data_IF_272612686663
#
_entry.id   IF_272612686663
#
_cell.length_a   1.000
_cell.length_b   1.000
_cell.length_c   1.000
_cell.angle_alpha   90.00
_cell.angle_beta   90.00
_cell.angle_gamma   90.00
#
_symmetry.space_group_name_H-M   'P 1'
#
loop_
_entity.id
_entity.type
_entity.pdbx_description
1 polymer ?
#
# COMPACT_ATOMS: atom_id res chain seq x y z
N UNK A 1 48.89 -8.97 4.80
CA UNK A 1 48.17 -9.53 5.59
C UNK A 1 47.42 -8.25 5.64
N UNK A 2 47.06 -7.37 5.47
CA UNK A 2 46.03 -6.31 5.98
C UNK A 2 45.43 -6.07 4.38
N UNK A 3 45.78 -6.35 3.42
CA UNK A 3 44.95 -5.90 2.04
C UNK A 3 44.04 -7.18 1.97
N UNK A 4 44.71 -8.76 2.05
CA UNK A 4 43.35 -9.32 2.51
C UNK A 4 42.41 -8.89 3.62
N UNK A 5 42.68 -8.74 4.15
CA UNK A 5 41.42 -8.30 5.40
C UNK A 5 40.45 -7.20 5.00
N UNK A 6 40.97 -6.05 4.05
CA UNK A 6 40.13 -5.30 3.51
C UNK A 6 38.89 -5.75 2.04
N UNK A 7 39.74 -6.49 1.22
CA UNK A 7 39.19 -7.38 0.66
C UNK A 7 38.22 -8.04 1.38
N UNK A 8 38.40 -9.03 2.16
CA UNK A 8 37.02 -9.79 2.90
C UNK A 8 36.12 -8.66 3.68
N UNK A 9 36.79 -8.09 4.28
CA UNK A 9 35.65 -6.95 4.70
C UNK A 9 34.78 -6.28 3.62
N UNK A 10 35.02 -6.08 1.97
CA UNK A 10 34.14 -5.53 1.15
C UNK A 10 33.41 -6.28 0.77
N UNK A 11 33.44 -7.66 0.79
CA UNK A 11 32.79 -8.74 0.26
C UNK A 11 31.47 -9.20 0.96
N UNK A 12 32.17 -9.45 2.81
CA UNK A 12 30.75 -9.04 4.00
C UNK A 12 30.08 -8.38 3.55
N UNK A 13 30.30 -6.87 3.71
CA UNK A 13 29.72 -5.78 3.71
C UNK A 13 28.53 -5.79 2.42
N UNK A 14 29.09 -6.22 0.97
CA UNK A 14 28.65 -6.50 0.31
C UNK A 14 27.56 -7.63 0.43
N UNK A 15 27.71 -8.86 0.94
CA UNK A 15 26.58 -10.00 0.95
C UNK A 15 25.78 -9.17 1.69
N UNK A 16 26.36 -8.56 3.05
CA UNK A 16 25.32 -8.27 3.97
C UNK A 16 24.40 -7.25 3.53
N UNK A 17 24.80 -6.24 2.69
CA UNK A 17 23.50 -5.34 1.96
C UNK A 17 22.53 -5.78 1.01
N UNK A 18 23.60 -7.15 0.31
CA UNK A 18 22.75 -8.12 -0.60
C UNK A 18 21.15 -9.04 0.09
N UNK A 19 21.94 -9.25 1.43
CA UNK A 19 21.32 -10.04 2.46
C UNK A 19 19.82 -9.35 3.25
N UNK A 20 20.34 -8.38 3.33
CA UNK A 20 19.56 -7.14 3.97
C UNK A 20 18.36 -7.03 2.95
N UNK A 21 18.26 -6.67 2.06
CA UNK A 21 17.88 -6.71 0.76
C UNK A 21 16.99 -8.07 0.45
N UNK A 22 17.76 -8.59 0.19
CA UNK A 22 16.89 -9.82 0.23
C UNK A 22 15.45 -10.40 1.24
N UNK A 23 15.80 -9.62 2.87
CA UNK A 23 14.67 -10.09 3.79
C UNK A 23 13.42 -9.10 3.54
N UNK A 24 14.11 -8.14 3.34
CA UNK A 24 12.79 -7.12 3.15
C UNK A 24 11.97 -6.98 2.28
N UNK A 25 12.77 -7.70 0.92
CA UNK A 25 11.42 -7.66 -0.07
C UNK A 25 10.99 -8.55 -0.51
N UNK A 26 9.64 -9.11 -0.88
CA UNK A 26 9.10 -9.68 -0.76
C UNK A 26 8.51 -9.94 -2.50
N UNK A 27 8.20 -10.81 -3.49
CA UNK A 27 7.60 -10.74 -4.56
C UNK A 27 5.99 -11.43 -4.01
N UNK A 28 5.04 -10.27 -4.19
CA UNK A 28 3.48 -10.78 -4.13
C UNK A 28 2.91 -11.10 -5.56
N UNK A 29 1.50 -11.96 -5.28
CA UNK A 29 0.78 -11.98 -6.64
C UNK A 29 -0.49 -11.36 -6.29
N UNK A 30 -1.15 -10.12 -6.76
CA UNK A 30 -2.37 -9.96 -6.75
C UNK A 30 -3.39 -10.50 -7.14
N UNK A 31 -4.37 -11.45 -6.44
CA UNK A 31 -5.45 -12.12 -6.32
C UNK A 31 -7.05 -10.51 -6.19
N UNK A 32 -7.47 -10.94 -7.60
CA UNK A 32 -9.16 -10.29 -7.68
C UNK A 32 -8.58 -8.87 -8.33
N UNK A 33 -9.75 -7.95 -8.38
CA UNK A 33 -10.07 -6.63 -9.23
C UNK A 33 -9.96 -5.65 -8.71
N UNK A 34 -10.13 -5.14 -6.98
CA UNK A 34 -10.28 -4.12 -6.01
C UNK A 34 -9.33 -3.09 -6.47
N UNK A 35 -8.63 -3.20 -7.32
CA UNK A 35 -7.58 -2.36 -7.70
C UNK A 35 -7.06 -2.14 -9.34
N UNK A 36 -8.26 -2.54 -9.90
CA UNK A 36 -7.96 -2.16 -10.98
C UNK A 36 -8.35 -0.57 -11.35
N UNK A 37 -7.74 0.11 -12.78
CA UNK A 37 -6.52 -0.28 -13.87
C UNK A 37 -5.67 -0.74 -12.51
N UNK A 38 -4.86 0.11 -11.95
CA UNK A 38 -3.45 -0.11 -11.38
C UNK A 38 -2.95 -1.78 -11.32
N UNK A 39 -3.68 -2.37 -11.03
CA UNK A 39 -2.99 -3.76 -10.40
C UNK A 39 -4.47 -4.79 -10.88
N UNK A 40 -4.02 -5.50 -11.86
CA UNK A 40 -4.43 -6.83 -12.41
C UNK A 40 -4.62 -8.40 -11.69
N UNK A 41 -5.18 -8.94 -11.64
CA UNK A 41 -5.45 -10.01 -11.70
C UNK A 41 -4.13 -10.96 -11.89
N UNK A 42 -3.69 -11.58 -11.22
CA UNK A 42 -2.32 -12.14 -11.61
C UNK A 42 -0.82 -11.08 -11.52
N UNK A 43 -0.63 -9.96 -11.48
CA UNK A 43 0.16 -9.00 -11.39
C UNK A 43 1.23 -9.33 -10.24
N UNK A 44 2.33 -9.15 -10.14
CA UNK A 44 3.31 -9.30 -10.02
C UNK A 44 4.00 -8.01 -9.22
N UNK A 45 3.93 -8.01 -7.88
CA UNK A 45 4.53 -6.75 -6.67
C UNK A 45 5.46 -7.33 -6.24
N UNK A 46 6.14 -6.04 -6.61
CA UNK A 46 7.99 -5.96 -5.45
C UNK A 46 7.00 -5.35 -3.69
N UNK A 47 7.57 -5.37 -3.15
CA UNK A 47 6.57 -4.98 -1.79
C UNK A 47 8.08 -4.75 -0.57
N UNK A 48 7.94 -4.21 -0.04
CA UNK A 48 9.46 -3.76 0.92
C UNK A 48 7.96 -3.95 2.30
N UNK A 49 8.86 -4.09 3.18
CA UNK A 49 8.39 -4.87 4.54
C UNK A 49 9.09 -3.21 5.73
N UNK A 50 9.80 -2.12 5.27
CA UNK A 50 10.33 -1.56 6.52
C UNK A 50 9.05 -0.76 6.69
N UNK A 51 8.63 -0.28 5.72
CA UNK A 51 7.11 0.63 6.08
C UNK A 51 6.32 0.22 7.71
N UNK A 52 6.16 -0.72 7.06
CA UNK A 52 5.39 -1.04 8.54
C UNK A 52 6.11 -1.17 10.06
N UNK A 53 7.60 -1.11 9.81
CA UNK A 53 8.09 -0.57 11.58
C UNK A 53 8.61 0.55 11.17
N UNK A 54 8.50 1.46 10.54
CA UNK A 54 8.66 3.20 10.46
C UNK A 54 7.40 3.50 10.85
N UNK A 55 6.06 3.26 9.99
CA UNK A 55 4.75 3.84 10.29
C UNK A 55 5.00 4.70 9.35
N UNK A 56 6.20 4.97 8.31
CA UNK A 56 6.22 5.94 7.29
C UNK A 56 5.64 5.53 6.42
N UNK A 57 4.26 6.31 6.05
CA UNK A 57 3.54 6.02 4.38
C UNK A 57 2.85 7.35 3.89
N UNK A 58 2.99 7.64 2.73
CA UNK A 58 2.54 8.58 2.05
C UNK A 58 1.08 8.42 1.65
N UNK A 59 0.46 9.92 1.40
CA UNK A 59 -0.67 8.93 0.38
C UNK A 59 -0.16 9.12 -1.26
N UNK A 60 -1.15 7.87 -0.98
CA UNK A 60 -0.54 7.18 -2.83
C UNK A 60 -0.48 5.77 -2.62
N UNK A 61 0.27 6.26 -1.07
CA UNK A 61 1.14 4.49 -1.36
C UNK A 61 -0.02 3.24 -1.64
N UNK A 62 0.40 2.12 -2.03
CA UNK A 62 -0.35 1.28 -2.17
C UNK A 62 0.48 -0.24 -1.53
N UNK A 63 -0.69 -0.38 -0.43
CA UNK A 63 -0.24 -1.38 0.96
C UNK A 63 -1.02 -2.69 0.75
N UNK A 64 -0.44 -4.07 1.18
CA UNK A 64 -0.99 -5.15 1.94
C UNK A 64 -1.44 -4.93 3.07
N UNK A 65 -2.60 -5.74 3.53
CA UNK A 65 -3.21 -5.61 4.59
C UNK A 65 -3.40 -6.93 4.61
N UNK A 66 -3.37 -7.39 6.24
CA UNK A 66 -4.04 -8.50 6.56
C UNK A 66 -5.07 -8.18 7.49
N UNK A 67 -6.14 -8.25 7.24
CA UNK A 67 -7.52 -7.95 7.75
C UNK A 67 -8.00 -9.42 8.47
N UNK A 68 -7.56 -10.57 8.11
CA UNK A 68 -7.87 -11.81 9.49
C UNK A 68 -6.81 -12.51 9.21
N UNK A 69 -6.14 -12.60 10.38
CA UNK A 69 -5.13 -13.56 10.89
C UNK A 69 -5.12 -14.74 10.92
N UNK A 70 -6.65 -15.45 11.02
CA UNK A 70 -6.92 -16.84 11.27
C UNK A 70 -6.57 -17.50 9.84
N UNK A 71 -7.59 -16.53 9.09
CA UNK A 71 -7.95 -16.97 7.68
C UNK A 71 -6.82 -16.96 6.62
N UNK A 72 -5.46 -15.78 7.08
CA UNK A 72 -4.63 -15.01 5.95
C UNK A 72 -5.23 -14.59 4.86
N UNK A 73 -6.36 -13.68 5.20
CA UNK A 73 -6.97 -12.58 4.26
C UNK A 73 -5.76 -11.87 4.43
N UNK A 74 -5.60 -11.25 2.96
CA UNK A 74 -4.66 -10.03 2.73
C UNK A 74 -5.81 -9.13 1.69
N UNK A 75 -5.52 -7.94 1.72
CA UNK A 75 -5.97 -7.11 0.74
C UNK A 75 -5.11 -6.29 0.25
N UNK A 76 -5.04 -5.56 -0.65
CA UNK A 76 -4.03 -4.93 -1.65
C UNK A 76 -5.30 -3.24 -1.70
N UNK A 77 -4.46 -2.36 -1.01
CA UNK A 77 -5.47 -0.73 -1.74
C UNK A 77 -4.65 0.33 -1.28
N UNK A 78 -5.17 1.32 -1.53
CA UNK A 78 -4.45 2.84 -1.49
C UNK A 78 -4.58 3.52 -0.41
N UNK A 79 -3.73 3.83 0.11
CA UNK A 79 -3.66 5.08 0.99
C UNK A 79 -4.35 6.46 0.73
N UNK A 80 -5.30 6.72 0.83
CA UNK A 80 -6.07 8.44 0.30
C UNK A 80 -5.92 9.15 1.36
N UNK A 81 -6.05 8.90 3.19
CA UNK A 81 -5.67 10.24 3.98
C UNK A 81 -5.27 9.21 4.94
N UNK A 82 -4.15 9.92 5.79
CA UNK A 82 -3.32 9.49 7.03
C UNK A 82 -4.03 9.68 8.34
N UNK A 83 -3.07 9.37 9.69
CA UNK A 83 -3.39 10.54 11.06
C UNK A 83 -3.62 11.35 10.45
N UNK A 84 -4.66 12.14 11.25
CA UNK A 84 -4.80 13.44 11.22
C UNK A 84 -5.46 14.40 10.16
N UNK A 85 -5.47 13.25 9.17
CA UNK A 85 -6.28 14.05 7.78
C UNK A 85 -7.58 14.29 8.15
N UNK A 86 -8.73 15.40 7.35
CA UNK A 86 -10.03 14.94 7.33
C UNK A 86 -10.50 14.23 5.80
N UNK A 87 -11.28 12.83 5.74
CA UNK A 87 -11.50 12.54 4.49
C UNK A 87 -13.64 12.79 4.77
N UNK A 88 -13.74 13.01 3.33
CA UNK A 88 -14.96 13.19 3.00
C UNK A 88 -15.17 12.45 1.90
N UNK A 89 -16.46 11.87 0.60
CA UNK A 89 -16.84 11.88 0.08
C UNK A 89 -17.98 12.46 -0.32
N UNK A 90 -17.72 13.14 -1.20
CA UNK A 90 -19.37 13.61 -1.60
C UNK A 90 -19.78 14.12 -3.13
N UNK A 91 -20.51 13.55 -3.59
CA UNK A 91 -20.85 13.69 -5.69
C UNK A 91 -19.57 13.13 -6.45
N UNK A 92 -19.09 11.73 -5.95
CA UNK A 92 -18.20 10.92 -6.71
C UNK A 92 -16.62 11.63 -6.22
N UNK A 93 -16.39 12.29 -5.07
CA UNK A 93 -15.24 13.14 -5.50
C UNK A 93 -14.96 12.52 -3.86
N UNK A 94 -13.68 12.58 -3.86
CA UNK A 94 -12.42 12.54 -2.50
C UNK A 94 -11.94 13.70 -1.84
N UNK A 95 -12.95 14.00 -0.83
CA UNK A 95 -11.93 15.49 -0.40
C UNK A 95 -10.74 15.15 0.76
N UNK A 96 -9.69 15.52 0.72
CA UNK A 96 -8.81 15.31 2.17
C UNK A 96 -8.34 16.46 2.37
N UNK A 97 -8.65 16.77 3.78
CA UNK A 97 -8.19 17.95 3.86
C UNK A 97 -9.31 19.12 3.39
N UNK A 98 -10.56 18.88 3.01
CA UNK A 98 -11.24 20.10 2.48
C UNK A 98 -10.95 20.33 1.53
N UNK A 99 -9.89 19.57 0.58
CA UNK A 99 -9.37 19.81 -1.03
C UNK A 99 -9.40 18.60 -1.70
N UNK A 100 -10.23 18.56 -2.83
CA UNK A 100 -9.94 17.36 -4.06
C UNK A 100 -9.10 17.05 -3.88
N UNK A 101 -8.67 15.87 -4.19
CA UNK A 101 -7.47 14.89 -4.15
C UNK A 101 -7.55 14.83 -6.04
N UNK A 102 -6.28 14.70 -6.66
CA UNK A 102 -5.78 13.68 -8.09
C UNK A 102 -5.88 12.73 -8.33
N UNK A 103 -6.74 12.00 -8.82
CA UNK A 103 -6.77 10.83 -8.92
C UNK A 103 -6.77 10.41 -10.35
N UNK A 104 -5.81 10.11 -11.01
CA UNK A 104 -5.67 10.16 -12.50
C UNK A 104 -5.21 8.14 -12.49
N UNK A 105 -5.31 7.83 -11.39
CA UNK A 105 -5.02 6.14 -11.43
C UNK A 105 -6.60 5.13 -11.48
N UNK A 106 -7.79 6.00 -11.32
CA UNK A 106 -9.26 5.47 -11.81
C UNK A 106 -9.08 5.89 -12.79
N UNK A 107 -10.25 5.25 -13.42
CA UNK A 107 -11.24 5.84 -14.55
C UNK A 107 -12.07 6.81 -14.20
N UNK A 108 -12.26 8.19 -15.05
CA UNK A 108 -13.10 9.33 -14.82
C UNK A 108 -14.52 9.46 -14.63
N UNK A 109 -15.17 8.09 -14.77
CA UNK A 109 -16.70 7.98 -14.86
C UNK A 109 -16.77 6.95 -13.55
N UNK A 110 -15.76 6.51 -12.53
CA UNK A 110 -16.01 5.98 -11.46
C UNK A 110 -16.74 6.34 -10.00
N UNK A 111 -17.62 5.71 -10.24
CA UNK A 111 -18.85 5.74 -8.93
C UNK A 111 -18.06 5.84 -7.68
N UNK A 112 -18.41 6.85 -6.77
CA UNK A 112 -17.27 6.38 -5.01
C UNK A 112 -18.76 6.81 -4.25
N UNK A 113 -18.89 5.61 -3.43
CA UNK A 113 -19.71 6.20 -2.65
C UNK A 113 -19.52 7.34 -1.16
N UNK A 114 -20.56 7.97 -0.78
CA UNK A 114 -20.54 9.04 -0.11
C UNK A 114 -19.98 8.24 1.28
N UNK A 115 -19.26 9.65 2.13
CA UNK A 115 -19.31 9.30 3.18
C UNK A 115 -18.85 10.38 3.88
N UNK A 116 -19.83 10.51 4.94
CA UNK A 116 -19.48 11.81 6.04
C UNK A 116 -18.10 12.22 6.25
N UNK A 117 -17.79 13.71 6.42
CA UNK A 117 -16.65 14.29 6.69
C UNK A 117 -16.26 13.90 8.27
N UNK A 118 -14.88 13.40 8.18
CA UNK A 118 -14.25 12.62 9.25
C UNK A 118 -13.02 12.51 9.63
N UNK A 119 -12.41 12.36 10.87
CA UNK A 119 -11.08 12.61 11.01
C UNK A 119 -10.34 10.98 11.26
N UNK A 120 -9.67 11.47 10.20
CA UNK A 120 -8.45 9.82 10.33
C UNK A 120 -7.78 9.74 12.04
N UNK A 121 -8.05 8.65 12.75
CA UNK A 121 -7.45 8.80 14.00
C UNK A 121 -5.76 8.59 13.86
N UNK A 122 -5.28 8.89 15.45
CA UNK A 122 -4.42 8.46 15.39
C UNK A 122 -4.02 7.07 15.23
N UNK A 123 -3.01 6.90 14.57
CA UNK A 123 -2.40 5.17 14.61
C UNK A 123 -3.49 4.42 13.34
N UNK A 124 -3.97 5.24 12.62
CA UNK A 124 -4.67 5.02 11.67
C UNK A 124 -4.67 5.40 10.24
N UNK A 125 -5.17 4.85 9.18
CA UNK A 125 -5.15 4.99 7.92
C UNK A 125 -6.64 5.22 7.09
N UNK A 126 -7.03 5.84 5.82
CA UNK A 126 -8.20 5.56 5.06
C UNK A 126 -7.67 5.11 4.05
N UNK A 127 -8.28 4.10 3.40
CA UNK A 127 -7.94 3.22 2.74
C UNK A 127 -9.03 2.59 1.51
N UNK A 128 -8.73 3.11 0.14
CA UNK A 128 -9.50 2.83 -1.11
C UNK A 128 -8.97 1.91 -2.13
N UNK A 129 -9.74 0.75 -2.50
CA UNK A 129 -9.69 0.41 -3.87
C UNK A 129 -9.47 1.32 -4.94
N UNK A 130 -8.59 1.08 -5.94
CA UNK A 130 -8.82 2.06 -7.58
C UNK A 130 -10.13 1.40 -7.96
N UNK A 131 -10.16 0.10 -8.31
CA UNK A 131 -11.64 -0.04 -8.54
C UNK A 131 -12.78 -0.18 -7.83
N UNK A 132 -13.48 1.45 -7.50
CA UNK A 132 -14.52 1.96 -6.35
C UNK A 132 -15.60 0.87 -6.74
N UNK A 133 -16.08 0.63 -7.63
CA UNK A 133 -17.77 -0.45 -7.40
C UNK A 133 -17.28 -1.79 -7.44
N UNK A 134 -16.18 -2.45 -6.70
CA UNK A 134 -15.73 -3.91 -6.64
C UNK A 134 -14.86 -3.83 -5.62
N UNK A 135 -14.71 -3.00 -4.86
CA UNK A 135 -13.72 -2.89 -3.76
C UNK A 135 -14.25 -2.62 -2.00
N UNK A 136 -14.32 -3.72 -1.40
CA UNK A 136 -14.06 -4.23 -0.21
C UNK A 136 -13.49 -3.03 0.48
N UNK A 137 -13.39 -2.01 1.12
CA UNK A 137 -12.51 -1.02 1.60
C UNK A 137 -12.74 -0.04 2.73
N UNK A 138 -12.10 0.83 3.07
CA UNK A 138 -12.33 1.48 4.24
C UNK A 138 -13.76 2.02 4.24
N UNK A 139 -14.40 2.33 3.42
CA UNK A 139 -15.97 2.74 3.29
C UNK A 139 -17.04 1.81 3.69
N UNK A 140 -16.38 0.65 3.84
CA UNK A 140 -17.29 -1.01 4.86
C UNK A 140 -16.69 -1.14 5.75
N UNK A 141 -15.40 -1.11 6.02
CA UNK A 141 -14.53 -0.93 7.40
C UNK A 141 -14.32 -0.12 8.03
N UNK A 142 -14.53 0.95 8.01
CA UNK A 142 -14.08 1.56 8.47
C UNK A 142 -12.12 2.12 8.63
N UNK A 143 -11.42 3.01 9.27
CA UNK A 143 -10.36 3.09 9.43
C UNK A 143 -9.23 1.99 9.95
N UNK A 144 -8.32 2.00 9.28
CA UNK A 144 -7.01 0.68 9.34
C UNK A 144 -6.46 1.24 10.45
N UNK A 145 -5.51 0.20 11.27
CA UNK A 145 -4.51 0.21 11.86
C UNK A 145 -3.09 0.45 11.14
N UNK A 146 -2.24 1.06 11.75
CA UNK A 146 -0.77 1.12 11.09
C UNK A 146 -0.17 -0.77 11.11
N UNK A 147 -0.65 -1.44 12.14
CA UNK A 147 -0.59 -3.09 12.54
C UNK A 147 -0.82 -3.60 11.13
N UNK A 148 -1.67 -3.67 10.52
CA UNK A 148 -2.46 -4.55 9.90
C UNK A 148 -1.65 -4.61 8.55
N UNK A 149 -0.69 -3.47 8.13
CA UNK A 149 0.14 -2.94 7.23
C UNK A 149 1.52 -4.20 7.13
N UNK A 150 1.27 -5.09 6.18
CA UNK A 150 2.51 -6.25 6.06
C UNK A 150 3.48 -6.07 4.62
N UNK A 151 2.84 -4.70 4.29
CA UNK A 151 4.15 -4.27 3.43
C UNK A 151 3.55 -3.20 2.37
N UNK A 152 4.66 -2.28 1.84
CA UNK A 152 4.17 -1.42 0.71
C UNK A 152 4.92 -1.55 -0.89
N UNK A 153 4.04 -1.65 -1.70
CA UNK A 153 3.97 -2.23 -2.46
C UNK A 153 5.01 -0.85 -3.82
N UNK A 154 6.56 -1.37 -4.14
CA UNK A 154 7.34 -0.31 -4.60
C UNK A 154 7.09 -0.18 -6.33
N UNK A 155 6.91 -1.56 -6.63
CA UNK A 155 6.45 -1.76 -8.17
C UNK A 155 5.54 -3.04 -8.91
N UNK A 156 4.99 -2.63 -9.42
CA UNK A 156 4.32 -3.78 -10.57
C UNK A 156 5.65 -4.22 -11.32
N UNK A 157 5.26 -5.73 -11.24
CA UNK A 157 5.81 -5.88 -13.23
C UNK A 157 5.19 -7.15 -13.30
N UNK A 158 5.55 -7.46 -14.39
CA UNK A 158 4.91 -8.77 -15.17
C UNK A 158 5.75 -8.69 -16.09
N UNK A 159 6.14 -10.32 -17.23
CA UNK A 159 6.51 -10.49 -18.16
C UNK A 159 5.31 -9.95 -19.35
N UNK A 160 5.69 -8.98 -20.30
CA UNK A 160 4.64 -8.59 -21.08
C UNK A 160 4.06 -9.82 -22.20
N UNK A 161 3.07 -9.71 -22.06
CA UNK A 161 2.34 -11.16 -23.11
C UNK A 161 2.49 -10.54 -24.26
#
# INVERSE_FOLDING_TARGET
>A
MRKKLKDYLFVIIIFAVIFTKLVIVDVVTVKGISMQPTLNDKDKLIVEKISQYSNNFDRGDIVILLMDKNNKEFWVKRIVALEGDTIEVKDNKVYVNDEIIREDYIPKDSVTSNISKSIVPKGHMYVLGDNREHSGDSRAVGFIDYDKVVGNVLFKFGLIK
#
